data_IF_004790463709
#
_entry.id   IF_004790463709
#
_cell.length_a   1.000
_cell.length_b   1.000
_cell.length_c   1.000
_cell.angle_alpha   90.00
_cell.angle_beta   90.00
_cell.angle_gamma   90.00
#
_symmetry.space_group_name_H-M   'P 1'
#
loop_
_entity.id
_entity.type
_entity.pdbx_description
1 polymer ?
#
# COMPACT_ATOMS: atom_id res chain seq x y z
N UNK A 1 17.20 5.90 -33.51
CA UNK A 1 15.58 6.36 -33.02
C UNK A 1 15.00 4.95 -33.65
N UNK A 2 15.24 3.67 -34.61
CA UNK A 2 15.00 2.78 -35.14
C UNK A 2 15.50 1.50 -33.99
N UNK A 3 16.42 1.48 -34.05
CA UNK A 3 16.59 -0.03 -32.70
C UNK A 3 16.10 -0.37 -31.53
N UNK A 4 15.70 1.23 -30.78
CA UNK A 4 14.67 0.72 -29.70
C UNK A 4 13.42 0.49 -29.94
N UNK A 5 12.91 0.53 -31.30
CA UNK A 5 11.18 0.14 -31.77
C UNK A 5 11.45 -1.46 -31.89
N UNK A 6 13.09 -2.36 -32.61
CA UNK A 6 12.75 -3.27 -32.75
C UNK A 6 12.97 -4.67 -31.66
N UNK A 7 13.94 -3.67 -30.65
CA UNK A 7 13.65 -4.27 -29.51
C UNK A 7 12.31 -4.60 -28.40
N UNK A 8 11.69 -3.49 -28.44
CA UNK A 8 10.06 -3.28 -27.72
C UNK A 8 9.30 -4.43 -28.66
N UNK A 9 9.32 -4.70 -29.49
CA UNK A 9 8.30 -5.38 -30.49
C UNK A 9 8.59 -7.08 -30.09
N UNK A 10 9.81 -7.23 -29.60
CA UNK A 10 9.92 -9.02 -28.34
C UNK A 10 9.61 -8.92 -27.59
N UNK A 11 9.17 -7.87 -26.76
CA UNK A 11 9.39 -7.60 -24.93
C UNK A 11 7.74 -8.14 -25.02
N UNK A 12 7.19 -8.93 -24.13
CA UNK A 12 6.17 -9.83 -23.56
C UNK A 12 5.91 -9.35 -22.81
N UNK A 13 6.47 -8.70 -21.49
CA UNK A 13 6.87 -8.53 -20.40
C UNK A 13 5.59 -7.54 -20.32
N UNK A 14 4.99 -8.29 -19.45
CA UNK A 14 3.96 -6.67 -18.93
C UNK A 14 4.13 -6.87 -17.35
N UNK A 15 5.07 -6.92 -16.84
CA UNK A 15 4.90 -6.44 -15.57
C UNK A 15 6.52 -6.66 -15.47
N UNK A 16 6.72 -6.01 -13.70
CA UNK A 16 8.45 -6.23 -13.58
C UNK A 16 8.11 -6.02 -11.74
N UNK A 17 9.21 -6.91 -11.60
CA UNK A 17 9.62 -7.06 -9.59
C UNK A 17 10.48 -5.95 -9.66
N UNK A 18 10.78 -5.40 -8.74
CA UNK A 18 11.55 -4.72 -7.63
C UNK A 18 11.90 -5.49 -6.77
N UNK A 19 13.27 -6.18 -6.59
CA UNK A 19 13.76 -7.06 -5.34
C UNK A 19 14.89 -6.09 -4.53
N UNK A 20 14.77 -6.09 -3.43
CA UNK A 20 15.81 -5.10 -2.35
C UNK A 20 15.74 -6.23 -1.51
N UNK A 21 16.89 -5.77 -0.69
CA UNK A 21 17.62 -6.70 1.23
C UNK A 21 16.81 -5.82 2.21
N UNK A 22 16.14 -6.33 2.70
CA UNK A 22 16.18 -5.62 3.92
C UNK A 22 17.17 -5.12 5.06
N UNK A 23 18.16 -5.25 5.04
CA UNK A 23 19.05 -4.75 5.61
C UNK A 23 20.25 -4.00 4.91
N UNK A 24 20.28 -3.46 3.43
CA UNK A 24 21.58 -3.54 3.17
C UNK A 24 21.44 -1.57 1.85
N UNK A 25 22.28 -1.29 2.54
CA UNK A 25 22.09 0.08 1.89
C UNK A 25 23.07 0.36 0.58
N UNK A 26 23.91 -0.47 0.80
CA UNK A 26 25.56 -0.34 -0.45
C UNK A 26 25.31 -1.98 -1.77
N UNK A 27 25.76 -1.68 -2.63
CA UNK A 27 25.80 -2.96 -3.43
C UNK A 27 26.84 -3.61 -3.06
N UNK A 28 26.89 -4.77 -2.71
CA UNK A 28 27.59 -5.92 -2.49
C UNK A 28 27.48 -7.17 -3.12
N UNK A 29 28.41 -7.98 -2.65
CA UNK A 29 28.66 -9.45 -3.55
C UNK A 29 27.40 -10.34 -3.46
N UNK A 30 26.34 -9.35 -2.40
CA UNK A 30 25.25 -10.79 -2.43
C UNK A 30 24.10 -10.44 -2.97
N UNK A 31 23.95 -8.99 -3.51
CA UNK A 31 23.40 -9.28 -4.90
C UNK A 31 23.83 -9.28 -6.26
N UNK A 32 24.63 -9.81 -6.40
CA UNK A 32 25.98 -10.72 -7.69
C UNK A 32 24.97 -12.14 -7.21
N UNK A 33 24.81 -12.60 -5.89
CA UNK A 33 24.50 -13.82 -6.34
C UNK A 33 23.09 -14.09 -6.15
N UNK A 34 22.30 -12.64 -6.22
CA UNK A 34 21.02 -12.94 -5.86
C UNK A 34 20.45 -12.43 -7.28
N UNK A 35 21.48 -11.71 -8.14
CA UNK A 35 21.11 -11.74 -9.21
C UNK A 35 21.27 -12.54 -10.15
N UNK A 36 22.38 -13.75 -10.03
CA UNK A 36 22.97 -14.69 -10.37
C UNK A 36 21.66 -15.72 -10.22
N UNK A 37 21.39 -16.33 -9.06
CA UNK A 37 20.26 -16.86 -8.56
C UNK A 37 19.13 -16.28 -9.54
N UNK A 38 18.34 -15.21 -9.88
CA UNK A 38 17.02 -14.69 -10.40
C UNK A 38 17.42 -15.40 -12.03
N UNK A 39 18.42 -14.73 -12.42
CA UNK A 39 18.83 -15.70 -13.68
C UNK A 39 18.40 -17.29 -14.04
N UNK A 40 18.80 -17.55 -13.21
CA UNK A 40 18.84 -19.38 -12.86
C UNK A 40 17.22 -19.82 -12.74
N UNK A 41 16.70 -18.90 -11.91
CA UNK A 41 15.18 -19.32 -11.81
C UNK A 41 13.79 -18.69 -12.72
N UNK A 42 14.60 -17.39 -13.63
CA UNK A 42 13.76 -16.75 -14.25
C UNK A 42 14.45 -16.57 -15.75
N UNK A 43 14.58 -17.73 -16.43
CA UNK A 43 15.57 -17.52 -17.71
C UNK A 43 15.34 -16.82 -18.90
N UNK A 44 14.42 -16.34 -18.73
CA UNK A 44 13.59 -15.40 -20.10
C UNK A 44 13.87 -13.97 -19.46
N UNK A 45 14.07 -13.33 -18.16
CA UNK A 45 13.87 -12.18 -17.51
C UNK A 45 14.78 -11.35 -17.14
N UNK A 46 16.00 -11.64 -17.61
CA UNK A 46 17.30 -10.60 -17.79
C UNK A 46 17.18 -9.97 -16.62
N UNK A 47 17.57 -10.12 -15.31
CA UNK A 47 17.22 -9.38 -14.34
C UNK A 47 18.94 -8.46 -14.27
N UNK A 48 18.65 -7.07 -13.87
CA UNK A 48 19.71 -6.30 -13.91
C UNK A 48 19.61 -5.36 -12.62
N UNK A 49 20.78 -4.70 -12.23
CA UNK A 49 20.67 -3.52 -11.25
C UNK A 49 19.97 -2.22 -11.40
N UNK A 50 19.57 -1.39 -10.59
CA UNK A 50 18.82 -0.24 -10.85
C UNK A 50 19.17 0.71 -10.09
N UNK A 51 19.80 1.40 -9.82
CA UNK A 51 19.47 1.94 -8.34
C UNK A 51 19.55 1.25 -6.81
N UNK A 52 20.30 0.50 -6.97
CA UNK A 52 20.94 -0.95 -6.10
C UNK A 52 19.54 -1.94 -5.61
N UNK A 53 18.88 -1.83 -6.48
CA UNK A 53 17.76 -2.41 -6.53
C UNK A 53 17.91 -3.69 -7.63
N UNK A 54 17.77 -4.67 -7.52
CA UNK A 54 17.72 -5.80 -8.98
C UNK A 54 15.46 -5.33 -9.20
N UNK A 55 16.04 -5.54 -10.45
CA UNK A 55 14.67 -5.34 -11.26
C UNK A 55 14.49 -6.40 -12.23
N UNK A 56 13.33 -7.46 -12.46
CA UNK A 56 12.83 -8.45 -13.40
C UNK A 56 12.35 -7.80 -13.75
N UNK A 57 12.24 -7.77 -15.13
CA UNK A 57 11.20 -8.16 -16.06
C UNK A 57 10.17 -9.70 -15.89
N UNK A 58 8.57 -9.85 -15.57
CA UNK A 58 8.01 -10.65 -15.50
C UNK A 58 6.95 -11.33 -16.92
N UNK A 59 7.82 -12.35 -17.08
CA UNK A 59 6.85 -13.27 -18.21
C UNK A 59 5.38 -13.56 -17.67
N UNK A 60 3.95 -13.84 -18.54
CA UNK A 60 2.78 -14.44 -18.16
C UNK A 60 2.98 -15.79 -17.17
N UNK A 61 3.99 -16.21 -18.05
CA UNK A 61 4.11 -17.63 -17.23
C UNK A 61 4.69 -17.90 -15.77
N UNK A 62 5.46 -16.93 -14.91
CA UNK A 62 5.42 -16.69 -14.34
C UNK A 62 4.56 -16.65 -12.97
N UNK A 63 4.62 -17.51 -11.82
CA UNK A 63 3.49 -17.88 -11.27
C UNK A 63 4.01 -16.81 -10.21
N UNK A 64 2.88 -16.28 -9.01
CA UNK A 64 2.74 -15.63 -7.98
C UNK A 64 3.60 -16.86 -7.01
N UNK A 65 3.55 -17.79 -7.01
CA UNK A 65 3.96 -19.04 -5.90
C UNK A 65 4.99 -19.36 -6.29
N UNK A 66 5.91 -19.00 -7.47
CA UNK A 66 7.13 -19.30 -8.17
C UNK A 66 7.79 -17.69 -7.01
N UNK A 67 7.49 -16.39 -7.55
CA UNK A 67 8.26 -15.69 -6.95
C UNK A 67 8.16 -15.79 -5.68
N UNK A 68 7.43 -15.98 -4.84
CA UNK A 68 7.05 -16.13 -3.34
C UNK A 68 8.19 -17.39 -2.88
N UNK A 69 8.30 -18.62 -3.39
CA UNK A 69 9.19 -19.32 -2.77
C UNK A 69 10.58 -18.61 -3.09
N UNK A 70 11.03 -18.05 -4.53
CA UNK A 70 12.20 -17.03 -4.30
C UNK A 70 12.52 -16.24 -3.21
N UNK A 71 11.60 -15.70 -3.21
CA UNK A 71 11.77 -14.43 -1.92
C UNK A 71 11.48 -15.14 -0.61
N UNK A 72 11.36 -16.15 -0.27
CA UNK A 72 11.46 -16.67 0.84
C UNK A 72 12.56 -17.57 1.15
N UNK A 73 13.02 -18.05 0.22
CA UNK A 73 14.16 -19.01 0.26
C UNK A 73 15.69 -17.78 0.34
N UNK A 74 15.59 -16.56 0.10
CA UNK A 74 16.45 -16.15 0.08
C UNK A 74 16.32 -14.59 0.93
N UNK A 75 15.43 -14.84 1.25
CA UNK A 75 15.11 -13.50 2.43
C UNK A 75 14.80 -12.54 1.95
N UNK A 76 13.95 -12.39 0.34
CA UNK A 76 14.18 -11.11 0.10
C UNK A 76 13.07 -9.92 0.01
N UNK A 77 12.59 -9.34 -0.10
CA UNK A 77 11.98 -7.62 -0.39
C UNK A 77 11.29 -7.65 -2.08
N UNK A 78 10.13 -8.38 -2.27
CA UNK A 78 9.86 -8.64 -3.51
C UNK A 78 8.59 -7.32 -3.62
N UNK A 79 8.48 -6.52 -4.38
CA UNK A 79 7.55 -5.52 -4.99
C UNK A 79 7.36 -5.96 -6.53
N UNK A 80 5.92 -6.63 -6.83
CA UNK A 80 5.57 -6.95 -8.19
C UNK A 80 4.66 -5.53 -8.93
N UNK A 81 5.18 -4.88 -9.89
CA UNK A 81 4.44 -4.26 -10.30
C UNK A 81 2.99 -4.07 -10.86
N UNK A 82 1.74 -3.26 -11.13
CA UNK A 82 0.80 -3.54 -11.92
C UNK A 82 1.39 -4.12 -13.52
N UNK A 83 0.16 -4.61 -14.40
CA UNK A 83 0.57 -4.25 -15.75
C UNK A 83 0.71 -3.33 -16.04
N UNK A 84 1.78 -3.26 -17.12
CA UNK A 84 2.45 -2.05 -17.96
C UNK A 84 1.13 -1.87 -19.37
N UNK A 85 0.87 -0.74 -19.29
CA UNK A 85 0.08 -0.61 -20.30
C UNK A 85 0.84 -0.34 -21.53
N UNK A 86 2.34 0.69 -21.34
CA UNK A 86 3.55 0.96 -22.05
C UNK A 86 4.40 1.08 -21.12
N UNK A 87 5.90 0.64 -21.81
CA UNK A 87 7.06 0.41 -20.83
C UNK A 87 7.53 2.36 -20.66
N UNK A 88 6.97 3.40 -21.40
CA UNK A 88 7.46 4.98 -21.13
C UNK A 88 6.94 4.90 -19.58
N UNK A 89 6.00 4.04 -18.82
CA UNK A 89 4.89 4.18 -17.76
C UNK A 89 6.31 3.39 -16.70
N UNK A 90 6.63 2.98 -16.98
CA UNK A 90 8.00 1.82 -15.99
C UNK A 90 8.02 3.09 -14.76
N UNK A 91 8.96 4.16 -14.86
CA UNK A 91 9.47 4.88 -14.25
C UNK A 91 8.65 5.28 -12.71
N UNK A 92 6.87 5.64 -13.71
CA UNK A 92 6.07 5.77 -12.78
C UNK A 92 5.62 4.99 -11.52
N UNK A 93 5.91 3.37 -12.15
CA UNK A 93 5.51 2.37 -11.68
C UNK A 93 6.59 1.84 -10.27
N UNK A 94 8.00 2.28 -10.76
CA UNK A 94 9.33 1.94 -10.10
C UNK A 94 8.71 3.24 -8.80
N UNK A 95 8.51 3.98 -8.75
CA UNK A 95 8.65 5.59 -8.11
C UNK A 95 7.63 4.93 -6.97
N UNK A 96 6.48 4.56 -7.51
CA UNK A 96 5.35 3.67 -6.32
C UNK A 96 5.53 2.28 -5.80
N UNK A 97 6.35 2.01 -6.03
CA UNK A 97 7.19 0.73 -5.66
C UNK A 97 7.92 0.97 -4.88
N UNK A 98 9.22 1.89 -5.06
CA UNK A 98 9.79 2.27 -4.39
C UNK A 98 9.29 3.29 -2.85
N UNK A 99 7.93 3.93 -2.94
CA UNK A 99 7.52 4.37 -2.01
C UNK A 99 6.54 3.25 -0.75
N UNK A 100 6.29 2.33 -1.81
CA UNK A 100 5.86 1.10 -0.91
C UNK A 100 7.06 0.13 0.09
N UNK A 101 8.03 0.55 -0.83
CA UNK A 101 9.28 -0.35 0.48
C UNK A 101 9.36 0.43 1.41
N UNK A 102 9.61 1.82 1.48
CA UNK A 102 9.96 2.85 1.93
C UNK A 102 8.55 2.74 3.18
N UNK A 103 7.65 2.75 2.73
CA UNK A 103 6.24 2.70 3.55
C UNK A 103 6.76 1.20 4.54
N UNK A 104 6.77 -0.23 3.92
CA UNK A 104 6.86 -1.29 4.51
C UNK A 104 7.86 -0.86 5.32
N UNK A 105 9.55 -0.26 4.95
CA UNK A 105 10.83 -0.32 5.85
C UNK A 105 10.27 0.25 7.20
N UNK A 106 9.66 1.58 7.39
CA UNK A 106 9.24 2.21 8.26
C UNK A 106 8.45 1.25 9.71
N UNK A 107 7.18 0.25 8.34
CA UNK A 107 7.11 -0.69 9.78
C UNK A 107 7.22 -1.87 10.20
N UNK A 108 8.75 -1.87 10.04
CA UNK A 108 9.80 -3.26 10.32
C UNK A 108 9.27 -4.20 9.48
N UNK A 109 8.70 -4.42 8.15
CA UNK A 109 8.40 -5.36 7.61
C UNK A 109 9.72 -6.05 6.74
N UNK A 110 10.01 -7.11 6.84
CA UNK A 110 11.00 -8.07 6.32
C UNK A 110 10.83 -9.06 5.50
N UNK A 111 11.18 -9.51 4.71
CA UNK A 111 11.07 -10.71 3.86
C UNK A 111 9.33 -10.77 3.27
N UNK A 112 9.13 -9.87 1.92
CA UNK A 112 7.21 -10.00 1.79
C UNK A 112 7.45 -9.97 0.07
N UNK A 113 6.31 -10.23 -0.35
CA UNK A 113 6.18 -10.60 -1.90
C UNK A 113 4.51 -9.58 -1.82
N UNK A 114 4.74 -8.31 -2.02
CA UNK A 114 3.51 -7.30 -2.46
C UNK A 114 3.40 -7.54 -3.84
N UNK A 115 2.04 -6.61 -4.10
CA UNK A 115 1.76 -6.43 -5.72
C UNK A 115 1.73 -4.67 -5.64
N UNK A 116 1.70 -3.93 -6.38
CA UNK A 116 2.00 -2.52 -6.24
C UNK A 116 -0.08 -2.32 -6.43
N UNK A 117 -0.64 -3.14 -6.80
CA UNK A 117 -2.00 -2.90 -6.76
C UNK A 117 -2.68 -3.18 -5.72
N UNK A 118 -1.86 -3.97 -4.53
CA UNK A 118 -2.77 -4.04 -3.41
C UNK A 118 -2.60 -3.11 -2.52
N UNK A 119 -1.63 -2.15 -2.57
CA UNK A 119 -1.22 -1.01 -1.95
C UNK A 119 -1.23 0.55 -2.56
N UNK A 120 -2.49 0.28 -3.46
CA UNK A 120 -2.57 1.40 -4.49
C UNK A 120 -3.32 2.07 -3.34
N UNK A 121 -4.50 1.85 -2.72
CA UNK A 121 -5.21 3.27 -1.97
C UNK A 121 -4.13 3.76 -0.79
N UNK A 122 -2.92 2.71 0.12
CA UNK A 122 -2.20 3.09 0.93
C UNK A 122 -1.20 4.68 -0.07
N UNK A 123 -0.64 3.93 -0.90
CA UNK A 123 0.49 5.09 -1.43
C UNK A 123 -0.35 6.29 -2.25
N UNK A 124 -1.66 5.97 -2.05
CA UNK A 124 -2.55 7.27 -2.97
C UNK A 124 -2.23 8.28 -1.20
N UNK A 125 -3.28 7.74 -0.07
CA UNK A 125 -3.36 8.48 0.86
C UNK A 125 -2.12 9.26 1.47
N UNK A 126 -1.24 8.32 0.93
CA UNK A 126 0.56 9.19 1.51
C UNK A 126 0.88 10.08 0.35
N UNK A 127 0.40 9.90 -0.54
CA UNK A 127 0.85 11.08 -1.88
C UNK A 127 -0.20 12.53 -1.20
N UNK A 128 -1.06 12.40 -0.52
CA UNK A 128 -2.34 13.37 -0.33
C UNK A 128 -1.53 13.94 0.67
N UNK A 129 -1.09 13.05 2.10
CA UNK A 129 -0.18 14.01 3.06
C UNK A 129 1.21 14.20 2.42
N UNK A 130 1.54 13.94 1.38
CA UNK A 130 2.54 14.69 1.39
C UNK A 130 2.57 15.98 0.29
N UNK A 131 1.61 15.84 0.03
CA UNK A 131 0.81 17.61 -0.56
C UNK A 131 0.35 18.09 0.05
N UNK A 132 0.32 18.21 1.44
CA UNK A 132 -0.55 19.08 2.44
C UNK A 132 -1.54 18.92 2.37
N UNK A 133 -2.38 17.74 1.96
CA UNK A 133 -3.78 17.53 1.99
C UNK A 133 -4.01 17.83 3.76
N UNK A 134 -4.91 18.75 3.80
CA UNK A 134 -5.48 19.18 5.16
C UNK A 134 -6.27 18.24 5.50
N UNK A 135 -6.10 17.73 6.47
CA UNK A 135 -7.23 16.75 7.68
C UNK A 135 -8.39 17.86 8.55
N UNK A 136 -9.77 16.95 8.01
CA UNK A 136 -10.36 18.13 8.81
C UNK A 136 -10.11 18.52 10.22
N UNK A 137 -10.14 19.31 10.84
CA UNK A 137 -9.87 19.78 12.43
C UNK A 137 -10.66 18.78 13.69
N UNK A 138 -11.84 18.81 13.06
CA UNK A 138 -12.99 17.80 14.12
C UNK A 138 -12.25 16.14 13.73
N UNK A 139 -11.93 15.64 12.66
CA UNK A 139 -11.24 14.46 12.52
C UNK A 139 -10.02 14.46 13.27
N UNK A 140 -9.24 15.65 12.81
CA UNK A 140 -8.25 15.69 14.16
C UNK A 140 -8.16 16.03 15.30
N UNK A 141 -9.07 15.99 16.18
CA UNK A 141 -9.46 16.55 17.40
C UNK A 141 -9.73 15.03 17.50
N UNK A 142 -10.49 14.40 17.15
CA UNK A 142 -10.97 12.69 17.51
C UNK A 142 -9.50 12.24 17.32
N UNK A 143 -8.64 11.88 16.52
CA UNK A 143 -7.26 11.10 16.04
C UNK A 143 -6.75 11.55 17.83
N UNK A 144 -6.57 12.75 18.07
CA UNK A 144 -5.86 13.28 19.16
C UNK A 144 -6.68 12.38 20.14
N UNK A 145 -8.05 12.59 20.93
CA UNK A 145 -8.86 11.80 21.32
C UNK A 145 -8.76 10.30 21.59
N UNK A 146 -9.04 9.95 20.20
CA UNK A 146 -8.37 8.32 20.30
C UNK A 146 -6.89 8.09 20.93
N UNK A 147 -6.07 8.35 20.17
CA UNK A 147 -4.46 8.28 20.43
C UNK A 147 -3.90 8.66 22.05
N UNK A 148 -5.17 9.89 23.14
CA UNK A 148 -5.04 9.55 24.38
C UNK A 148 -5.65 8.57 25.46
N UNK A 149 -6.48 8.00 24.69
CA UNK A 149 -7.98 7.53 25.18
C UNK A 149 -7.75 5.78 25.52
N UNK A 150 -7.08 5.35 23.78
CA UNK A 150 -6.84 4.44 23.80
C UNK A 150 -8.48 3.98 23.11
N UNK A 151 -9.41 4.93 22.19
CA UNK A 151 -10.31 4.50 22.25
C UNK A 151 -10.32 4.54 20.56
N UNK A 152 -11.64 4.03 19.76
CA UNK A 152 -11.91 3.93 18.52
C UNK A 152 -12.55 4.22 17.85
N UNK A 153 -12.85 5.54 18.02
CA UNK A 153 -13.96 6.34 17.40
C UNK A 153 -13.84 7.00 15.85
N UNK A 154 -12.89 7.19 15.62
CA UNK A 154 -12.13 7.12 14.17
C UNK A 154 -12.75 6.07 13.42
N UNK A 155 -12.13 4.64 13.68
CA UNK A 155 -12.35 3.74 12.99
C UNK A 155 -13.95 3.28 12.91
N UNK A 156 -14.67 3.31 14.10
CA UNK A 156 -16.17 3.52 14.09
C UNK A 156 -17.05 4.37 13.02
N UNK A 157 -16.17 5.42 13.34
CA UNK A 157 -17.30 6.30 12.41
C UNK A 157 -16.71 6.45 10.63
N UNK A 158 -15.34 5.82 10.69
CA UNK A 158 -14.71 4.93 8.65
C UNK A 158 -15.99 3.79 8.42
N UNK A 159 -16.05 2.69 9.83
CA UNK A 159 -16.62 1.65 9.50
C UNK A 159 -18.19 2.28 8.92
N UNK A 160 -18.66 3.10 10.30
CA UNK A 160 -20.15 3.42 9.96
C UNK A 160 -20.58 4.47 8.69
N UNK A 161 -19.77 4.95 7.43
CA UNK A 161 -19.65 6.08 6.49
C UNK A 161 -19.48 4.94 5.18
N UNK A 162 -18.71 3.72 5.30
CA UNK A 162 -18.72 3.18 4.29
C UNK A 162 -19.69 1.86 4.47
N UNK A 163 -20.61 1.36 5.42
CA UNK A 163 -21.27 1.10 5.71
C UNK A 163 -23.22 1.23 5.44
N UNK A 164 -22.79 2.17 4.88
CA UNK A 164 -23.98 3.33 4.51
C UNK A 164 -24.66 3.73 5.94
N UNK A 165 -23.78 4.37 6.95
CA UNK A 165 -24.71 4.52 8.39
C UNK A 165 -25.99 3.46 8.88
N UNK A 166 -25.61 2.20 8.07
CA UNK A 166 -26.18 0.85 9.12
C UNK A 166 -25.17 0.59 10.57
N UNK A 167 -26.05 1.27 11.20
CA UNK A 167 -25.60 0.33 13.01
C UNK A 167 -25.39 -1.14 13.06
N UNK A 168 -26.50 -1.88 12.52
CA UNK A 168 -26.12 -3.26 12.45
C UNK A 168 -25.01 -3.86 11.92
N UNK A 169 -24.63 -3.22 10.46
CA UNK A 169 -23.27 -3.78 9.72
C UNK A 169 -22.02 -3.03 10.22
N UNK A 170 -22.38 -1.90 10.77
CA UNK A 170 -20.94 -1.15 11.65
C UNK A 170 -20.54 -2.21 12.64
N UNK A 171 -21.61 -2.37 13.77
CA UNK A 171 -21.32 -3.13 14.64
C UNK A 171 -20.99 -4.62 14.61
N UNK A 172 -21.53 -5.02 13.42
CA UNK A 172 -20.92 -6.94 12.91
C UNK A 172 -19.65 -6.53 12.70
N UNK A 173 -18.98 -5.44 11.93
CA UNK A 173 -18.06 -5.33 11.17
C UNK A 173 -16.74 -5.10 12.27
N UNK A 174 -17.44 -4.12 13.36
CA UNK A 174 -16.27 -4.15 14.72
C UNK A 174 -16.53 -5.12 15.45
N UNK A 175 -17.03 -6.19 15.27
CA UNK A 175 -17.50 -7.06 16.18
C UNK A 175 -17.71 -6.94 17.84
N UNK A 176 -19.00 -5.75 18.09
CA UNK A 176 -19.18 -5.29 18.87
C UNK A 176 -20.81 -4.55 19.17
N UNK A 177 -21.61 -4.44 19.74
CA UNK A 177 -22.45 -4.17 19.82
C UNK A 177 -23.29 -2.60 19.22
N UNK A 178 -24.42 -3.00 18.71
CA UNK A 178 -25.18 -1.66 18.35
C UNK A 178 -25.44 -0.51 18.97
N UNK A 179 -25.70 -0.52 20.32
CA UNK A 179 -25.15 0.69 21.91
C UNK A 179 -24.21 0.72 21.20
N UNK A 180 -22.77 0.44 21.06
CA UNK A 180 -21.45 1.07 21.27
C UNK A 180 -21.41 1.63 20.27
N UNK A 181 -22.05 1.05 18.96
CA UNK A 181 -21.48 2.29 18.23
C UNK A 181 -22.68 3.37 18.25
N UNK A 182 -23.72 3.19 18.37
CA UNK A 182 -24.53 4.42 18.56
C UNK A 182 -23.89 5.35 19.37
N UNK A 183 -23.75 4.68 20.66
CA UNK A 183 -22.70 5.58 21.51
C UNK A 183 -21.66 6.19 21.15
N UNK A 184 -20.84 5.91 20.21
CA UNK A 184 -19.50 6.31 20.00
C UNK A 184 -20.00 7.44 19.01
N UNK A 185 -20.93 7.05 18.12
CA UNK A 185 -21.42 8.19 17.04
C UNK A 185 -21.80 9.46 17.40
N UNK A 186 -22.96 9.15 18.54
CA UNK A 186 -23.46 10.34 18.93
C UNK A 186 -22.32 11.09 19.80
N UNK A 187 -21.69 10.55 20.83
CA UNK A 187 -20.27 11.26 21.15
C UNK A 187 -19.23 12.11 20.39
N UNK A 188 -19.08 11.57 19.38
CA UNK A 188 -18.31 12.13 17.94
C UNK A 188 -19.35 13.22 17.30
N UNK A 189 -20.42 13.08 17.01
CA UNK A 189 -21.78 13.93 17.03
C UNK A 189 -21.70 15.59 18.13
N UNK A 190 -21.59 15.09 19.30
CA UNK A 190 -21.96 15.98 20.46
C UNK A 190 -20.42 16.88 20.75
N UNK A 191 -19.61 16.05 21.10
CA UNK A 191 -18.45 16.23 21.48
C UNK A 191 -17.49 17.02 20.35
N UNK A 192 -17.47 16.63 19.50
CA UNK A 192 -16.76 17.04 18.01
C UNK A 192 -17.04 17.20 16.79
N UNK A 193 -18.87 17.49 16.90
CA UNK A 193 -19.33 18.63 16.09
C UNK A 193 -18.97 17.60 14.26
N UNK A 194 -19.03 16.29 14.36
CA UNK A 194 -18.69 15.47 13.38
C UNK A 194 -19.68 15.31 12.44
N UNK A 195 -20.50 15.85 11.45
CA UNK A 195 -22.08 15.38 11.25
C UNK A 195 -21.39 14.61 9.91
N UNK A 196 -22.01 13.06 10.23
CA UNK A 196 -21.87 12.34 9.32
C UNK A 196 -22.89 11.72 8.32
N UNK A 197 -24.36 12.90 8.72
CA UNK A 197 -25.16 12.97 7.59
C UNK A 197 -25.19 13.77 6.68
N UNK A 198 -24.36 14.97 6.47
CA UNK A 198 -24.17 15.61 5.91
C UNK A 198 -23.28 15.00 4.14
N UNK A 199 -23.91 14.69 3.01
CA UNK A 199 -23.42 14.22 2.14
C UNK A 199 -22.26 14.90 1.19
N UNK A 200 -22.47 16.25 1.67
CA UNK A 200 -21.21 17.25 1.44
C UNK A 200 -19.85 16.81 1.21
N UNK A 201 -20.06 16.51 3.09
CA UNK A 201 -18.57 16.20 4.14
C UNK A 201 -17.89 14.37 3.84
N UNK A 202 -19.21 14.01 3.05
CA UNK A 202 -18.78 12.24 3.27
C UNK A 202 -17.21 12.15 2.79
N UNK A 203 -17.08 12.26 1.66
CA UNK A 203 -16.09 12.17 0.81
C UNK A 203 -14.63 12.86 1.65
N UNK A 204 -14.80 14.02 1.59
CA UNK A 204 -13.85 14.69 2.73
C UNK A 204 -13.57 13.85 4.25
N UNK A 205 -14.90 13.57 4.81
CA UNK A 205 -14.32 12.67 6.46
C UNK A 205 -13.97 11.81 5.89
N UNK A 206 -14.02 11.06 4.67
CA UNK A 206 -13.96 9.76 4.77
C UNK A 206 -12.18 9.85 4.39
N UNK A 207 -11.95 10.79 3.79
CA UNK A 207 -10.35 10.61 3.03
C UNK A 207 -9.36 11.27 4.57
N UNK A 208 -10.00 12.17 5.47
CA UNK A 208 -9.23 12.64 6.65
C UNK A 208 -9.10 11.41 8.06
N UNK A 209 -10.41 10.64 7.75
CA UNK A 209 -10.62 9.50 8.73
C UNK A 209 -9.44 8.54 8.31
N UNK A 210 -9.41 8.21 6.46
CA UNK A 210 -8.52 6.98 6.49
C UNK A 210 -7.01 7.36 6.48
N UNK A 211 -6.29 8.60 6.48
CA UNK A 211 -5.12 8.99 6.70
C UNK A 211 -5.00 9.03 8.63
N UNK A 212 -5.74 9.35 9.09
CA UNK A 212 -6.26 8.87 10.36
C UNK A 212 -5.50 7.95 10.90
N UNK A 213 -6.67 6.65 10.27
CA UNK A 213 -6.35 5.51 10.95
C UNK A 213 -4.94 5.03 10.32
N UNK A 214 -4.56 5.15 9.02
CA UNK A 214 -3.03 4.67 9.00
C UNK A 214 -2.11 5.18 9.84
N UNK A 215 -1.97 6.59 10.55
CA UNK A 215 -1.45 7.25 11.68
C UNK A 215 -1.60 6.11 13.09
N UNK A 216 -2.72 5.59 13.10
CA UNK A 216 -3.12 4.89 14.31
C UNK A 216 -2.87 3.12 14.07
N UNK A 217 -2.29 2.44 12.81
CA UNK A 217 -1.63 1.47 12.35
C UNK A 217 -2.96 0.88 11.94
N UNK A 218 -3.89 1.17 11.95
CA UNK A 218 -4.88 0.20 10.64
C UNK A 218 -5.16 0.09 9.37
N UNK A 219 -3.47 -0.32 8.97
CA UNK A 219 -3.04 -0.44 7.57
C UNK A 219 -4.00 -1.44 6.42
N UNK A 220 -3.98 -2.62 7.67
CA UNK A 220 -5.19 -3.74 6.66
C UNK A 220 -6.37 -3.41 6.59
N UNK A 221 -7.17 -1.97 6.67
CA UNK A 221 -8.33 -1.50 5.92
C UNK A 221 -8.20 -1.46 4.64
N UNK A 222 -6.81 -0.89 4.04
CA UNK A 222 -6.63 -0.36 3.16
C UNK A 222 -5.51 -0.88 1.90
N UNK A 223 -5.22 -2.31 2.71
CA UNK A 223 -4.47 -3.50 1.41
C UNK A 223 -5.74 -4.42 0.79
N UNK A 224 -5.66 -3.80 -0.29
CA UNK A 224 -6.35 -4.97 -1.86
C UNK A 224 -6.39 -5.92 -1.96
#
# INVERSE_FOLDING_TARGET
MQIAGTFLSHFSAKRFAVISFSNMHDFDEKHITVLQRCKDCFHASHPFIYKNKIVIFLHKDHSQQEIKNIAHSLNLNVIVSDELDRLFNMNKHYARMCSIEDYLCKKNKTSYVVSEHAFSIITFLMQLKQNDFRIDNKISALLKHDLKNNTEFCLTLYIYIICNHSLKKTAENLHTHSNTVLYRIQKAKEEFEIDTDNPELHFYYLISLSISLLELGYDELFIL
#
